data_IF_089671472756
#
_entry.id   IF_089671472756
#
_cell.length_a   1.000
_cell.length_b   1.000
_cell.length_c   1.000
_cell.angle_alpha   90.00
_cell.angle_beta   90.00
_cell.angle_gamma   90.00
#
_symmetry.space_group_name_H-M   'P 1'
#
loop_
_entity.id
_entity.type
_entity.pdbx_description
1 polymer ?
#
# COMPACT_ATOMS: atom_id res chain seq x y z
N UNK A 1 10.50 3.17 -9.26
CA UNK A 1 9.89 2.50 -8.20
C UNK A 1 9.90 3.57 -6.71
N UNK A 2 9.09 3.15 -5.98
CA UNK A 2 9.05 3.93 -5.07
C UNK A 2 10.01 4.15 -3.67
N UNK A 3 10.36 5.23 -2.85
CA UNK A 3 10.99 5.00 -2.07
C UNK A 3 10.09 4.33 -0.93
N UNK A 4 10.70 4.20 0.27
CA UNK A 4 9.95 3.63 1.78
C UNK A 4 10.35 4.10 2.76
N UNK A 5 9.87 5.12 3.70
CA UNK A 5 9.94 5.18 4.82
C UNK A 5 9.38 4.41 5.88
N UNK A 6 9.89 3.79 6.68
CA UNK A 6 9.42 3.11 8.16
C UNK A 6 9.68 4.12 9.62
N UNK A 7 8.52 4.09 10.31
CA UNK A 7 8.37 4.56 11.35
C UNK A 7 8.38 3.33 12.82
N UNK A 8 9.43 3.13 13.18
CA UNK A 8 9.47 1.71 14.25
C UNK A 8 8.70 2.45 15.73
N UNK A 9 8.71 3.43 16.13
CA UNK A 9 7.80 3.62 17.02
C UNK A 9 6.78 3.67 16.80
N UNK A 10 6.01 4.56 15.61
CA UNK A 10 4.52 4.00 15.55
C UNK A 10 4.16 3.05 14.61
N UNK A 11 5.13 2.57 14.22
CA UNK A 11 5.01 0.78 13.11
C UNK A 11 4.24 1.43 11.82
N UNK A 12 4.89 2.66 11.34
CA UNK A 12 4.00 3.46 10.23
C UNK A 12 5.10 2.99 9.27
N UNK A 13 4.66 2.59 7.89
CA UNK A 13 5.19 2.92 6.66
C UNK A 13 4.64 4.35 5.74
N UNK A 14 5.53 4.66 4.96
CA UNK A 14 5.50 5.75 3.92
C UNK A 14 5.81 5.30 2.94
N UNK A 15 4.91 5.13 1.46
CA UNK A 15 5.60 4.61 0.22
C UNK A 15 4.99 6.24 0.23
N UNK A 16 6.47 6.63 -1.20
CA UNK A 16 6.84 7.88 -1.70
C UNK A 16 6.36 7.50 -3.41
N UNK A 17 6.22 8.03 -4.50
CA UNK A 17 6.47 7.89 -5.82
C UNK A 17 5.77 8.93 -6.59
N UNK A 18 6.58 9.92 -6.76
CA UNK A 18 6.39 11.41 -7.94
C UNK A 18 6.19 12.16 -6.72
N UNK A 19 5.11 12.49 -6.67
CA UNK A 19 3.90 13.27 -5.64
C UNK A 19 2.80 13.01 -4.86
N UNK A 20 3.36 11.21 -4.87
CA UNK A 20 1.80 10.55 -4.36
C UNK A 20 2.86 10.11 -3.18
N UNK A 21 1.90 9.82 -1.64
CA UNK A 21 2.64 9.42 -0.71
C UNK A 21 1.19 8.88 0.01
N UNK A 22 1.59 7.57 0.28
CA UNK A 22 0.65 6.74 0.71
C UNK A 22 1.38 5.97 2.24
N UNK A 23 0.51 6.41 3.06
CA UNK A 23 1.09 6.54 4.70
C UNK A 23 0.30 5.59 5.51
N UNK A 24 0.79 4.34 6.40
CA UNK A 24 -0.12 3.65 6.82
C UNK A 24 0.53 2.95 8.00
N UNK A 25 -0.32 2.76 9.10
CA UNK A 25 0.56 1.27 10.31
C UNK A 25 -0.29 0.01 10.58
N UNK A 26 0.58 -0.72 10.83
CA UNK A 26 0.44 -2.04 11.11
C UNK A 26 -0.77 -2.37 11.98
N UNK A 27 -1.29 -3.07 11.44
CA UNK A 27 -2.49 -3.83 12.31
C UNK A 27 -3.92 -2.50 12.12
N UNK A 28 -3.50 -1.40 11.40
CA UNK A 28 -4.61 -0.39 11.59
C UNK A 28 -5.57 -0.17 10.00
N UNK A 29 -6.55 -0.02 9.38
CA UNK A 29 -7.33 0.06 8.57
C UNK A 29 -7.19 1.23 7.71
N UNK A 30 -6.93 2.22 8.65
CA UNK A 30 -7.00 3.72 8.34
C UNK A 30 -5.57 4.01 7.72
N UNK A 31 -5.52 4.51 6.80
CA UNK A 31 -4.43 5.10 5.78
C UNK A 31 -4.33 6.51 5.37
N UNK A 32 -3.62 7.23 5.11
CA UNK A 32 -3.69 8.80 4.04
C UNK A 32 -3.21 8.64 3.30
N UNK A 33 -3.77 9.03 2.23
CA UNK A 33 -3.36 9.71 0.76
C UNK A 33 -2.55 10.79 0.85
N UNK A 34 -1.81 11.11 0.13
CA UNK A 34 -1.28 12.80 0.75
C UNK A 34 -1.22 13.76 1.25
N UNK A 35 -1.33 12.61 2.65
CA UNK A 35 -1.96 13.40 4.05
C UNK A 35 -3.82 13.56 4.19
N UNK A 36 -4.33 13.37 3.55
CA UNK A 36 -5.74 13.12 3.21
C UNK A 36 -6.25 11.96 4.10
N UNK A 37 -7.49 11.67 4.37
CA UNK A 37 -7.75 10.61 5.43
C UNK A 37 -8.01 9.45 4.20
N UNK A 38 -7.82 8.16 4.27
CA UNK A 38 -8.06 7.08 3.39
C UNK A 38 -8.34 5.62 4.31
N UNK A 39 -8.91 4.57 3.69
CA UNK A 39 -9.61 3.34 4.60
C UNK A 39 -9.20 2.24 3.57
N UNK A 40 -8.22 1.43 3.98
CA UNK A 40 -7.64 0.10 3.55
C UNK A 40 -9.00 -1.23 3.50
N UNK A 41 -9.42 -2.27 2.89
CA UNK A 41 -10.06 -2.81 3.10
C UNK A 41 -9.95 -3.90 4.16
N UNK A 42 -8.63 -4.03 4.05
CA UNK A 42 -7.25 -5.11 5.18
C UNK A 42 -6.36 -4.13 5.61
N UNK A 43 -5.93 -4.69 6.77
CA UNK A 43 -4.74 -3.65 7.09
C UNK A 43 -3.42 -4.08 7.06
N UNK A 44 -2.63 -3.36 6.83
CA UNK A 44 -1.04 -3.61 6.81
C UNK A 44 -0.38 -4.80 7.79
N UNK A 45 0.22 -5.93 7.74
CA UNK A 45 0.81 -6.82 8.56
C UNK A 45 2.14 -6.81 8.41
N UNK A 46 2.36 -7.25 9.35
CA UNK A 46 4.01 -7.57 9.70
C UNK A 46 4.16 -9.42 9.79
N UNK A 47 4.57 -9.99 8.77
CA UNK A 47 4.78 -11.15 8.39
C UNK A 47 6.60 -11.60 8.23
N UNK A 48 6.93 -12.16 9.14
CA UNK A 48 8.55 -12.38 9.12
C UNK A 48 9.54 -10.99 9.06
N UNK A 49 9.12 -9.95 9.62
CA UNK A 49 9.54 -9.12 9.47
C UNK A 49 9.44 -7.89 8.49
N UNK A 50 8.60 -8.73 7.42
CA UNK A 50 8.19 -7.59 6.30
C UNK A 50 7.08 -7.00 6.28
N UNK A 51 6.61 -5.71 6.29
CA UNK A 51 5.36 -5.04 6.18
C UNK A 51 4.89 -5.81 4.46
N UNK A 52 3.85 -6.50 5.14
CA UNK A 52 2.75 -6.73 3.77
C UNK A 52 1.80 -5.87 4.00
N UNK A 53 1.44 -5.38 2.85
CA UNK A 53 0.41 -4.08 2.85
C UNK A 53 -0.42 -4.96 1.36
N UNK A 54 -1.86 -4.13 1.32
CA UNK A 54 -2.64 -4.76 0.30
C UNK A 54 -2.72 -4.17 -1.20
N UNK A 55 -2.04 -5.20 -1.65
CA UNK A 55 -1.02 -4.86 -3.22
C UNK A 55 -1.76 -3.79 -4.12
N UNK A 56 -3.49 -3.88 -3.98
CA UNK A 56 -4.77 -3.37 -5.22
C UNK A 56 -4.77 -1.95 -4.08
N UNK A 57 -4.50 -1.75 -2.93
CA UNK A 57 -4.88 -0.05 -2.57
C UNK A 57 -3.26 0.55 -2.47
N UNK A 58 -2.22 -0.13 -2.38
CA UNK A 58 -0.87 0.61 -2.78
C UNK A 58 -0.77 0.67 -4.37
N UNK A 59 -0.79 0.00 -5.26
CA UNK A 59 -1.13 0.19 -6.46
C UNK A 59 -1.99 1.59 -6.82
N UNK A 60 -3.00 1.02 -6.87
CA UNK A 60 -3.93 2.29 -7.55
C UNK A 60 -3.54 4.07 -6.66
N UNK A 61 -3.24 3.73 -5.43
CA UNK A 61 -3.19 4.96 -5.05
C UNK A 61 -1.67 5.43 -5.26
N UNK A 62 -0.97 4.78 -6.00
CA UNK A 62 0.16 4.71 -6.69
C UNK A 62 -0.15 5.22 -8.11
N UNK A 63 -1.25 5.25 -8.69
CA UNK A 63 -1.20 5.71 -10.26
C UNK A 63 -1.23 4.39 -11.34
N UNK A 64 -1.14 2.81 -10.77
CA UNK A 64 -1.57 1.92 -11.52
C UNK A 64 -2.87 1.31 -11.49
N UNK A 65 -3.19 0.41 -12.60
CA UNK A 65 -4.54 -0.01 -12.44
C UNK A 65 -4.07 -1.71 -11.99
N UNK A 66 -4.85 -2.55 -11.47
CA UNK A 66 -4.77 -4.17 -10.56
C UNK A 66 -6.14 -4.80 -11.37
N UNK A 67 -5.88 -5.29 -11.96
CA UNK A 67 -6.57 -6.63 -12.59
C UNK A 67 -6.32 -8.08 -12.18
N UNK A 68 -7.27 -8.56 -11.80
CA UNK A 68 -6.94 -10.41 -11.45
C UNK A 68 -8.19 -11.55 -12.56
N UNK A 69 -6.35 -11.79 -12.81
CA UNK A 69 -6.72 -13.25 -13.48
C UNK A 69 -7.46 -14.69 -12.58
N UNK A 70 -8.43 -14.53 -12.54
CA UNK A 70 -9.04 -16.10 -11.55
C UNK A 70 -8.50 -17.45 -11.82
N UNK A 71 -8.16 -17.41 -13.00
CA UNK A 71 -7.92 -18.74 -13.81
C UNK A 71 -6.31 -19.41 -13.15
N UNK A 72 -5.49 -18.05 -13.33
CA UNK A 72 -4.59 -18.51 -13.30
C UNK A 72 -4.20 -17.74 -11.86
N UNK A 73 -5.18 -17.17 -11.44
CA UNK A 73 -4.53 -16.45 -10.09
C UNK A 73 -3.53 -15.80 -10.06
N UNK A 74 -3.69 -14.81 -10.76
CA UNK A 74 -2.29 -13.85 -11.32
C UNK A 74 -3.22 -12.23 -10.61
N UNK A 75 -2.47 -11.75 -9.85
CA UNK A 75 -2.74 -10.37 -10.28
C UNK A 75 -1.81 -9.74 -11.16
N UNK A 76 -2.45 -8.80 -11.67
CA UNK A 76 -1.89 -7.80 -12.71
C UNK A 76 -2.14 -6.53 -12.85
N UNK A 77 -0.66 -5.44 -12.65
CA UNK A 77 -0.36 -4.41 -12.65
C UNK A 77 -0.33 -3.45 -13.89
N UNK A 78 -0.96 -2.62 -14.07
CA UNK A 78 -0.67 -2.02 -15.36
C UNK A 78 -0.44 -0.55 -15.56
N UNK A 79 0.45 -0.03 -15.53
CA UNK A 79 0.71 1.64 -15.85
C UNK A 79 -1.14 2.31 -16.72
N UNK A 80 -1.59 3.24 -16.00
CA UNK A 80 -2.41 4.19 -16.52
C UNK A 80 -1.96 5.34 -17.42
#
# INVERSE_FOLDING_TARGET
>A
GADVEWDSETQTATAMLDNKAVTFSIDNVNARINNKPAKMDVPARLVNGKTMVPLRFLSENMGYDVDWDADSRTAIIKDI
#
